data_IF_306837787880
#
_entry.id   IF_306837787880
#
_cell.length_a   1.000
_cell.length_b   1.000
_cell.length_c   1.000
_cell.angle_alpha   90.00
_cell.angle_beta   90.00
_cell.angle_gamma   90.00
#
_symmetry.space_group_name_H-M   'P 1'
#
loop_
_entity.id
_entity.type
_entity.pdbx_description
1 polymer ?
#
# COMPACT_ATOMS: atom_id res chain seq x y z
N UNK A 1 17.48 66.53 -23.16
CA UNK A 1 17.23 64.98 -23.13
C UNK A 1 17.06 64.84 -21.88
N UNK A 2 15.93 63.96 -21.63
CA UNK A 2 15.78 62.96 -20.58
C UNK A 2 15.98 61.68 -20.29
N UNK A 3 16.90 61.49 -19.29
CA UNK A 3 17.32 60.14 -18.61
C UNK A 3 15.98 59.55 -18.45
N UNK A 4 15.66 58.48 -18.93
CA UNK A 4 14.84 57.67 -17.99
C UNK A 4 15.28 56.75 -16.86
N UNK A 5 15.25 56.07 -16.00
CA UNK A 5 15.35 55.18 -14.91
C UNK A 5 15.20 53.78 -15.62
N UNK A 6 16.04 53.26 -15.71
CA UNK A 6 16.02 51.59 -15.42
C UNK A 6 15.36 51.25 -14.83
N UNK A 7 13.91 50.70 -14.69
CA UNK A 7 13.16 49.93 -13.73
C UNK A 7 13.95 48.59 -13.96
N UNK A 8 14.64 47.66 -12.73
CA UNK A 8 14.89 46.69 -12.49
C UNK A 8 13.82 45.34 -12.03
N UNK A 9 13.10 44.69 -12.87
CA UNK A 9 12.05 43.60 -12.79
C UNK A 9 13.22 42.93 -11.82
N UNK A 10 12.35 42.45 -10.89
CA UNK A 10 12.34 41.03 -9.84
C UNK A 10 12.25 40.17 -10.81
N UNK A 11 13.00 39.05 -11.48
CA UNK A 11 12.55 37.55 -12.05
C UNK A 11 12.37 36.87 -10.52
N UNK A 12 11.16 36.83 -10.34
CA UNK A 12 10.77 35.45 -9.68
C UNK A 12 11.24 34.42 -10.57
N UNK A 13 11.90 33.72 -9.62
CA UNK A 13 12.40 32.10 -10.39
C UNK A 13 11.03 30.99 -9.18
N UNK A 14 10.45 30.78 -10.22
CA UNK A 14 9.32 29.76 -9.77
C UNK A 14 10.33 28.21 -9.50
N UNK A 15 11.19 28.33 -8.04
CA UNK A 15 11.56 27.20 -8.07
C UNK A 15 10.37 26.15 -8.04
N UNK A 16 9.92 24.63 -9.27
CA UNK A 16 9.59 23.72 -9.20
C UNK A 16 10.41 22.59 -8.52
N UNK A 17 9.43 22.57 -7.36
CA UNK A 17 10.27 21.33 -6.47
C UNK A 17 9.64 20.46 -6.95
N UNK A 18 10.39 19.71 -7.36
CA UNK A 18 10.52 17.91 -7.77
C UNK A 18 9.28 17.20 -7.02
N UNK A 19 7.97 17.31 -8.24
CA UNK A 19 6.93 16.33 -7.04
C UNK A 19 7.19 15.50 -6.22
N UNK A 20 7.09 15.25 -4.94
CA UNK A 20 7.23 14.42 -4.15
C UNK A 20 7.06 12.97 -4.63
N UNK A 21 7.61 11.98 -4.53
CA UNK A 21 7.36 10.55 -5.20
C UNK A 21 6.16 10.44 -3.46
N UNK A 22 5.09 9.86 -4.64
CA UNK A 22 3.93 9.24 -3.31
C UNK A 22 4.83 8.07 -2.55
N UNK A 23 4.55 8.14 -1.09
CA UNK A 23 4.95 6.77 -0.35
C UNK A 23 4.21 5.99 -0.45
N UNK A 24 3.06 5.60 -0.40
CA UNK A 24 1.71 4.77 -0.80
C UNK A 24 1.07 5.05 -2.13
N UNK A 25 0.30 4.27 -2.75
CA UNK A 25 -0.26 4.19 -4.00
C UNK A 25 -1.77 3.21 -3.63
N UNK A 26 -2.27 3.07 -4.54
CA UNK A 26 -3.67 2.64 -4.62
C UNK A 26 -3.21 1.66 -5.73
N UNK A 27 -3.56 0.22 -5.45
CA UNK A 27 -3.06 -0.85 -6.40
C UNK A 27 -4.16 -1.54 -7.10
N UNK A 28 -5.37 -1.85 -6.52
CA UNK A 28 -6.82 -2.90 -7.28
C UNK A 28 -7.93 -1.84 -6.09
N UNK A 29 -8.64 -2.02 -6.70
CA UNK A 29 -9.91 -2.06 -5.90
C UNK A 29 -11.05 -2.79 -7.04
N UNK A 30 -12.10 -3.41 -6.02
CA UNK A 30 -13.37 -4.54 -6.41
C UNK A 30 -14.32 -3.54 -7.11
N UNK A 31 -14.95 -3.75 -8.13
CA UNK A 31 -15.92 -3.09 -8.59
C UNK A 31 -17.14 -4.45 -9.29
N UNK A 32 -16.66 -5.72 -8.79
CA UNK A 32 -17.67 -6.83 -9.35
C UNK A 32 -19.11 -6.48 -7.96
N UNK A 33 -20.17 -6.10 -8.97
CA UNK A 33 -21.54 -6.11 -7.86
C UNK A 33 -21.23 -7.14 -6.80
N UNK A 34 -22.45 -7.31 -6.04
CA UNK A 34 -22.67 -8.26 -4.89
C UNK A 34 -23.36 -9.70 -6.12
N UNK A 35 -24.51 -9.67 -7.23
CA UNK A 35 -24.75 -10.18 -7.49
C UNK A 35 -23.76 -11.04 -8.85
N UNK A 36 -22.66 -10.48 -9.44
CA UNK A 36 -22.09 -10.87 -10.05
C UNK A 36 -20.41 -11.69 -9.79
N UNK A 37 -20.11 -12.67 -10.73
CA UNK A 37 -18.89 -12.51 -10.55
C UNK A 37 -17.51 -12.12 -11.52
N UNK A 38 -15.98 -12.53 -10.91
CA UNK A 38 -15.23 -11.85 -12.01
C UNK A 38 -15.92 -12.09 -13.61
N UNK A 39 -15.37 -11.55 -14.35
CA UNK A 39 -15.94 -11.35 -16.08
C UNK A 39 -14.73 -12.57 -16.59
N UNK A 40 -15.94 -13.78 -17.45
CA UNK A 40 -15.37 -14.60 -18.26
C UNK A 40 -14.68 -16.14 -17.29
N UNK A 41 -15.30 -16.25 -15.69
CA UNK A 41 -15.24 -16.89 -15.37
C UNK A 41 -14.23 -17.49 -14.29
N UNK A 42 -13.35 -16.24 -14.07
CA UNK A 42 -12.08 -15.81 -14.11
C UNK A 42 -12.30 -16.02 -12.10
N UNK A 43 -10.81 -15.87 -11.46
CA UNK A 43 -11.06 -15.80 -10.37
C UNK A 43 -10.66 -15.06 -9.74
N UNK A 44 -10.36 -14.36 -8.13
CA UNK A 44 -9.37 -14.28 -7.61
C UNK A 44 -8.24 -15.24 -7.02
N UNK A 45 -6.75 -14.52 -7.15
CA UNK A 45 -5.62 -15.73 -6.39
C UNK A 45 -5.70 -15.84 -5.29
N UNK A 46 -6.53 -15.18 -4.01
CA UNK A 46 -6.74 -14.96 -2.73
C UNK A 46 -8.20 -15.75 -2.51
N UNK A 47 -9.37 -14.99 -3.00
CA UNK A 47 -10.73 -15.53 -2.78
C UNK A 47 -11.14 -16.75 -3.66
N UNK A 48 -10.60 -16.88 -4.49
CA UNK A 48 -11.03 -17.76 -5.30
C UNK A 48 -12.33 -17.19 -6.18
N UNK A 49 -13.34 -18.31 -6.86
CA UNK A 49 -14.53 -18.03 -7.52
C UNK A 49 -15.43 -17.18 -6.13
N UNK A 50 -15.53 -16.29 -5.90
CA UNK A 50 -16.85 -15.87 -5.12
C UNK A 50 -17.71 -14.75 -5.36
N UNK A 51 -18.88 -14.76 -5.18
CA UNK A 51 -19.78 -13.86 -6.21
C UNK A 51 -19.63 -12.41 -5.07
N UNK A 52 -19.52 -11.44 -6.00
CA UNK A 52 -19.26 -10.04 -5.22
C UNK A 52 -17.49 -10.03 -5.27
N UNK A 53 -16.64 -10.81 -5.47
CA UNK A 53 -15.19 -10.85 -5.66
C UNK A 53 -14.69 -10.59 -3.82
N UNK A 54 -15.88 -10.60 -2.92
CA UNK A 54 -15.46 -10.36 -1.71
C UNK A 54 -15.37 -8.87 -1.52
N UNK A 55 -16.58 -8.17 -1.72
CA UNK A 55 -17.18 -6.76 -1.87
C UNK A 55 -16.67 -5.99 -1.57
N UNK A 56 -16.84 -4.79 -0.92
CA UNK A 56 -16.38 -3.52 -1.17
C UNK A 56 -14.69 -4.01 -0.41
N UNK A 57 -14.15 -3.59 -1.15
CA UNK A 57 -12.47 -3.58 -0.95
C UNK A 57 -11.50 -2.92 -1.86
N UNK A 58 -10.39 -1.92 -1.07
CA UNK A 58 -9.49 -1.43 -2.01
C UNK A 58 -7.84 -2.25 -0.98
N UNK A 59 -7.14 -2.33 -2.54
CA UNK A 59 -6.17 -2.39 -2.00
C UNK A 59 -4.84 -1.15 -2.05
N UNK A 60 -3.70 -1.17 -1.51
CA UNK A 60 -2.94 -0.54 -1.14
C UNK A 60 -1.15 -0.99 -1.62
N UNK A 61 -0.54 -0.22 -1.73
CA UNK A 61 0.96 -0.55 -2.14
C UNK A 61 1.88 0.53 -1.22
N UNK A 62 2.48 0.38 -0.26
CA UNK A 62 3.25 1.01 0.44
C UNK A 62 4.80 1.26 -0.27
N UNK A 63 5.30 2.35 -1.08
CA UNK A 63 6.49 2.70 -1.82
C UNK A 63 7.62 2.94 -1.07
N UNK A 64 7.10 4.11 -0.03
CA UNK A 64 8.10 4.76 1.09
C UNK A 64 8.92 3.30 1.78
N UNK A 65 10.05 3.24 2.33
CA UNK A 65 10.63 2.01 3.22
C UNK A 65 10.95 2.81 4.77
N UNK A 66 10.04 2.32 5.66
CA UNK A 66 10.24 3.02 6.88
C UNK A 66 9.10 4.13 7.12
N UNK A 67 7.84 3.46 6.17
CA UNK A 67 6.73 4.57 6.03
C UNK A 67 5.63 4.19 7.23
N UNK A 68 5.46 5.60 8.09
CA UNK A 68 4.16 5.76 8.97
C UNK A 68 2.69 6.66 8.95
N UNK A 69 2.14 5.97 8.45
CA UNK A 69 0.72 5.67 8.06
C UNK A 69 -0.24 6.11 8.88
N UNK A 70 0.40 6.20 10.38
CA UNK A 70 -1.21 6.80 11.19
C UNK A 70 -1.48 7.92 11.12
N UNK A 71 -2.97 8.28 10.99
CA UNK A 71 -3.70 9.51 11.12
C UNK A 71 -3.91 9.57 9.23
N UNK A 72 -3.33 9.04 8.78
CA UNK A 72 -3.47 9.13 6.97
C UNK A 72 -4.58 8.28 6.58
N UNK A 73 -5.50 8.77 5.71
CA UNK A 73 -6.50 8.47 5.12
C UNK A 73 -6.84 7.93 3.84
N UNK A 74 -7.76 7.58 3.79
CA UNK A 74 -8.52 6.97 2.20
C UNK A 74 -9.93 7.68 2.14
N UNK A 75 -9.68 8.85 1.03
CA UNK A 75 -10.92 9.35 0.48
C UNK A 75 -11.69 8.52 -0.64
N UNK A 76 -12.49 7.69 -0.30
CA UNK A 76 -13.31 7.49 -1.20
C UNK A 76 -14.64 8.24 -1.41
N UNK A 77 -14.48 8.68 -3.00
CA UNK A 77 -15.01 8.92 -3.91
C UNK A 77 -16.12 8.19 -4.54
N UNK A 78 -17.27 8.19 -4.57
CA UNK A 78 -18.39 7.00 -5.40
C UNK A 78 -19.66 7.86 -5.74
N UNK A 79 -20.54 7.46 -7.03
CA UNK A 79 -21.38 7.76 -7.76
C UNK A 79 -21.24 8.81 -8.58
N UNK A 80 -22.24 8.86 -9.70
CA UNK A 80 -22.08 10.31 -10.09
C UNK A 80 -23.44 11.58 -10.03
N UNK A 81 -23.04 12.55 -10.05
CA UNK A 81 -24.37 13.63 -10.20
C UNK A 81 -25.71 14.00 -10.79
N UNK A 82 -26.43 14.00 -9.81
CA UNK A 82 -26.99 14.28 -8.43
C UNK A 82 -26.58 12.83 -7.71
N UNK A 83 -26.10 12.62 -6.48
CA UNK A 83 -25.73 11.02 -5.83
C UNK A 83 -24.77 11.12 -5.50
N UNK A 84 -23.45 11.61 -6.09
CA UNK A 84 -21.98 11.56 -5.19
C UNK A 84 -21.56 11.54 -4.05
N UNK A 85 -21.29 10.43 -3.49
CA UNK A 85 -20.81 11.06 -2.03
C UNK A 85 -19.35 10.52 -1.96
N UNK A 86 -18.95 10.85 -0.92
CA UNK A 86 -17.57 10.43 -0.35
C UNK A 86 -17.70 9.35 1.60
N UNK A 87 -16.75 8.68 1.25
CA UNK A 87 -16.22 8.30 2.62
C UNK A 87 -14.37 8.87 3.04
N UNK A 88 -14.75 8.65 4.17
CA UNK A 88 -13.21 8.80 4.48
C UNK A 88 -12.91 7.86 5.81
N UNK A 89 -11.80 7.15 5.54
CA UNK A 89 -11.75 5.68 6.21
C UNK A 89 -9.87 6.24 7.05
N UNK A 90 -10.11 6.66 8.28
CA UNK A 90 -8.59 7.24 8.86
C UNK A 90 -7.66 5.49 9.21
N UNK A 91 -7.41 5.48 8.79
CA UNK A 91 -5.70 4.57 9.73
C UNK A 91 -5.36 4.86 11.04
N UNK A 92 -5.53 3.86 11.84
CA UNK A 92 -5.22 4.74 13.47
C UNK A 92 -4.39 5.01 13.75
N UNK A 93 -4.10 5.24 15.13
CA UNK A 93 -2.25 5.62 15.84
C UNK A 93 -1.76 3.88 16.14
N UNK A 94 -2.46 2.66 15.71
CA UNK A 94 -1.66 1.61 16.40
C UNK A 94 -0.35 1.41 15.78
N UNK A 95 0.61 0.57 16.44
CA UNK A 95 1.77 0.76 16.62
C UNK A 95 1.78 0.17 14.60
N UNK A 96 1.01 -0.55 14.24
CA UNK A 96 1.21 -1.63 13.14
C UNK A 96 1.97 -0.49 12.02
N UNK A 97 1.10 0.60 11.88
CA UNK A 97 1.23 1.40 10.99
C UNK A 97 2.54 2.74 11.04
N UNK A 98 3.28 2.18 12.03
CA UNK A 98 4.48 3.38 12.27
C UNK A 98 5.75 2.91 11.50
N UNK A 99 5.86 1.80 11.52
CA UNK A 99 7.13 1.31 10.37
C UNK A 99 6.54 0.41 9.37
N UNK A 100 5.96 0.60 8.26
CA UNK A 100 5.56 -0.10 7.18
C UNK A 100 6.91 -0.13 6.06
N UNK A 101 7.31 -1.37 6.02
CA UNK A 101 8.32 -1.65 4.66
C UNK A 101 8.04 -1.32 3.35
N UNK A 102 8.60 -1.11 2.65
CA UNK A 102 8.44 -0.63 0.88
C UNK A 102 7.90 -1.88 0.20
N UNK A 103 6.80 -1.71 -0.54
CA UNK A 103 6.67 -3.60 -1.14
C UNK A 103 5.38 -4.01 -0.37
N UNK A 104 5.19 -3.32 0.71
CA UNK A 104 3.57 -3.82 1.89
C UNK A 104 2.46 -4.29 1.15
N UNK A 105 1.72 -4.73 0.90
CA UNK A 105 0.29 -4.71 0.54
C UNK A 105 -0.28 -4.70 1.77
N UNK A 106 -1.51 -3.85 1.41
CA UNK A 106 -2.13 -3.83 2.74
C UNK A 106 -3.68 -3.68 1.74
N UNK A 107 -4.85 -4.35 2.22
CA UNK A 107 -5.95 -4.20 1.84
C UNK A 107 -7.15 -3.49 3.09
N UNK A 108 -8.44 -3.09 2.51
CA UNK A 108 -8.71 -2.93 3.29
C UNK A 108 -10.40 -2.77 2.57
N UNK A 109 -10.72 -3.51 3.89
CA UNK A 109 -11.98 -4.01 3.10
C UNK A 109 -13.63 -4.19 4.52
N UNK A 110 -14.65 -4.67 3.95
CA UNK A 110 -15.70 -4.62 4.70
C UNK A 110 -16.07 -5.96 5.27
N UNK A 111 -16.22 -7.03 4.72
CA UNK A 111 -16.41 -8.26 4.97
C UNK A 111 -15.29 -9.34 5.34
N UNK A 112 -13.81 -8.81 5.41
CA UNK A 112 -13.09 -9.59 5.56
C UNK A 112 -12.61 -9.30 7.25
N UNK A 113 -12.26 -10.23 7.65
CA UNK A 113 -11.83 -9.63 9.08
C UNK A 113 -10.22 -9.40 8.94
N UNK A 114 -9.82 -8.97 9.93
CA UNK A 114 -8.37 -8.16 10.36
C UNK A 114 -7.34 -9.04 10.05
N UNK A 115 -6.46 -9.29 9.13
CA UNK A 115 -5.26 -9.61 9.66
C UNK A 115 -4.11 -9.41 9.19
N UNK A 116 -3.38 -9.05 10.52
CA UNK A 116 -2.28 -8.25 11.37
C UNK A 116 -0.95 -8.91 11.39
N UNK A 117 -0.85 -10.35 11.19
CA UNK A 117 0.50 -11.29 11.03
C UNK A 117 1.78 -10.74 10.73
N UNK A 118 1.62 -8.97 10.15
CA UNK A 118 2.48 -8.52 9.28
C UNK A 118 3.93 -9.14 9.81
N UNK A 119 4.99 -9.92 9.38
CA UNK A 119 6.19 -9.99 9.25
C UNK A 119 7.05 -10.30 8.09
N UNK A 120 7.26 -8.92 7.50
CA UNK A 120 8.07 -8.75 6.78
C UNK A 120 9.64 -9.59 6.20
N UNK A 121 10.10 -10.07 7.30
CA UNK A 121 11.33 -10.86 7.39
C UNK A 121 11.17 -12.02 7.36
N UNK A 122 9.83 -12.63 8.32
CA UNK A 122 9.09 -13.95 7.88
C UNK A 122 8.74 -14.38 6.56
N UNK A 123 8.57 -13.14 5.69
CA UNK A 123 8.32 -13.50 4.57
C UNK A 123 5.99 -13.06 4.08
N UNK A 124 6.35 -12.78 5.33
CA UNK A 124 4.32 -11.97 5.05
C UNK A 124 4.58 -10.74 4.78
N UNK A 125 4.08 -10.55 3.77
CA UNK A 125 4.51 -8.88 3.31
C UNK A 125 2.55 -8.17 3.23
N UNK A 126 1.71 -8.86 3.98
CA UNK A 126 0.15 -8.46 3.60
C UNK A 126 -0.17 -8.03 5.22
N UNK A 127 -0.70 -7.13 4.64
CA UNK A 127 -1.92 -6.87 5.75
C UNK A 127 -3.33 -6.72 5.48
N UNK A 128 -4.12 -6.98 6.33
CA UNK A 128 -5.64 -6.74 5.86
C UNK A 128 -6.10 -6.38 6.88
N UNK A 129 -6.96 -5.08 6.99
CA UNK A 129 -7.78 -4.57 8.07
C UNK A 129 -9.15 -4.09 7.25
N UNK A 130 -10.49 -4.68 8.75
CA UNK A 130 -11.84 -4.64 8.66
C UNK A 130 -12.44 -3.20 8.96
N UNK A 131 -13.02 -2.52 7.70
CA UNK A 131 -13.62 -1.33 7.58
C UNK A 131 -15.34 -1.55 7.16
N UNK A 132 -15.81 -2.37 8.47
CA UNK A 132 -17.01 -2.07 9.04
C UNK A 132 -17.45 -1.47 9.73
N UNK A 133 -18.56 -1.24 9.72
CA UNK A 133 -19.66 -0.46 10.75
C UNK A 133 -19.99 -0.84 12.44
N UNK A 134 -20.07 -2.25 12.23
CA UNK A 134 -19.88 -2.98 13.65
C UNK A 134 -18.69 -3.58 13.73
N UNK A 135 -16.73 -3.19 12.58
CA UNK A 135 -15.80 -3.65 13.21
C UNK A 135 -15.20 -2.97 14.58
N UNK A 136 -14.03 -3.26 14.73
CA UNK A 136 -13.71 -3.09 15.61
C UNK A 136 -13.08 -1.49 15.72
N UNK A 137 -12.73 -1.18 14.80
CA UNK A 137 -12.27 0.70 14.76
C UNK A 137 -10.71 0.39 15.40
N UNK A 138 -10.26 -0.64 15.37
CA UNK A 138 -8.54 -0.76 15.96
C UNK A 138 -7.42 -0.32 15.28
N UNK A 139 -7.73 -0.40 13.52
CA UNK A 139 -6.55 -0.18 12.87
C UNK A 139 -7.02 0.69 11.95
N UNK A 140 -8.18 0.77 11.51
CA UNK A 140 -8.89 1.51 10.52
C UNK A 140 -10.35 2.14 10.86
N UNK A 141 -11.04 3.42 10.56
CA UNK A 141 -12.24 3.47 10.92
C UNK A 141 -13.09 2.65 10.66
N UNK A 142 -14.00 1.85 11.82
CA UNK A 142 -15.36 1.02 11.92
C UNK A 142 -16.28 1.73 11.09
N UNK A 143 -16.57 1.94 9.38
CA UNK A 143 -17.33 2.96 8.96
C UNK A 143 -17.17 1.81 7.47
N UNK A 144 -18.57 1.51 7.15
CA UNK A 144 -18.94 0.87 5.78
C UNK A 144 -18.66 2.00 5.03
N UNK A 145 -18.35 1.62 3.28
CA UNK A 145 -17.66 1.99 2.02
C UNK A 145 -18.53 1.71 1.33
N UNK A 146 -18.05 1.70 0.12
CA UNK A 146 -18.61 1.17 -1.04
C UNK A 146 -17.56 1.71 -2.14
N UNK A 147 -17.33 0.48 -3.20
CA UNK A 147 -16.67 0.96 -4.24
C UNK A 147 -16.89 -0.37 -5.57
N UNK A 148 -17.26 0.61 -6.34
CA UNK A 148 -18.03 0.11 -7.34
C UNK A 148 -17.60 0.55 -9.19
N UNK A 149 -18.33 -0.02 -9.83
CA UNK A 149 -18.15 0.75 -11.43
C UNK A 149 -18.91 1.84 -11.44
N UNK A 150 -19.13 2.87 -10.31
CA UNK A 150 -19.67 3.83 -10.73
C UNK A 150 -19.10 5.03 -10.39
N UNK A 151 -17.98 5.45 -10.70
CA UNK A 151 -17.35 6.18 -10.70
C UNK A 151 -16.60 6.56 -9.84
N UNK A 152 -16.45 5.31 -9.43
CA UNK A 152 -14.97 5.12 -7.48
C UNK A 152 -13.87 5.88 -8.07
N UNK A 153 -13.44 6.91 -7.36
CA UNK A 153 -12.19 7.58 -7.13
C UNK A 153 -11.57 7.07 -5.87
N UNK A 154 -10.15 7.42 -5.66
CA UNK A 154 -9.31 7.05 -4.15
C UNK A 154 -8.68 7.79 -4.18
N UNK A 155 -8.50 9.13 -3.33
CA UNK A 155 -7.46 9.43 -2.57
C UNK A 155 -6.55 9.04 -1.37
N UNK A 156 -5.39 9.01 -1.33
CA UNK A 156 -4.88 9.08 0.16
C UNK A 156 -4.26 10.32 0.00
N UNK A 157 -4.62 10.85 1.78
CA UNK A 157 -3.90 11.69 2.34
C UNK A 157 -3.47 11.25 3.45
N UNK A 158 -2.10 12.21 3.68
CA UNK A 158 -1.73 12.19 4.94
C UNK A 158 -2.35 12.99 6.44
N UNK A 159 -2.00 12.86 7.69
CA UNK A 159 -2.59 12.98 8.69
C UNK A 159 -2.94 14.61 8.89
N UNK A 160 -2.37 15.28 8.06
CA UNK A 160 -2.99 17.18 7.46
C UNK A 160 -3.26 17.34 6.47
N UNK A 161 -4.36 16.31 5.96
CA UNK A 161 -5.28 16.24 5.15
C UNK A 161 -4.23 16.66 3.16
N UNK A 162 -3.01 16.58 3.14
CA UNK A 162 -2.36 16.62 1.79
C UNK A 162 -2.56 15.03 1.31
N UNK A 163 -2.61 15.60 0.22
CA UNK A 163 -2.39 14.13 -1.01
C UNK A 163 -1.10 13.60 -0.59
N UNK A 164 -1.03 12.55 -0.33
CA UNK A 164 0.14 11.44 -1.05
C UNK A 164 -0.47 10.70 -2.05
N UNK A 165 -1.68 10.77 -2.72
CA UNK A 165 -1.45 9.96 -4.01
C UNK A 165 -3.01 10.06 -4.17
N UNK A 166 -3.68 10.16 -5.89
CA UNK A 166 -4.55 10.52 -6.47
C UNK A 166 -5.10 11.63 -6.58
N UNK A 167 -6.16 11.68 -7.12
CA UNK A 167 -7.55 10.85 -7.07
C UNK A 167 -7.06 10.13 -8.58
N UNK A 168 -7.48 8.90 -8.06
CA UNK A 168 -6.83 7.81 -9.22
C UNK A 168 -8.47 6.62 -8.64
N UNK A 169 -8.57 6.13 -10.29
CA UNK A 169 -9.60 5.36 -10.50
C UNK A 169 -10.64 5.92 -11.74
N UNK A 170 -11.84 5.38 -11.74
CA UNK A 170 -12.20 5.66 -13.05
C UNK A 170 -12.62 7.14 -13.28
N UNK A 171 -12.64 7.29 -14.69
CA UNK A 171 -12.31 8.78 -14.93
C UNK A 171 -11.12 9.73 -14.83
N UNK A 172 -10.45 8.98 -14.35
CA UNK A 172 -8.88 9.53 -14.33
C UNK A 172 -8.15 8.75 -15.07
N UNK A 173 -8.09 7.39 -15.16
CA UNK A 173 -7.38 6.19 -15.60
C UNK A 173 -8.51 4.93 -15.10
N UNK A 174 -8.59 4.17 -16.29
CA UNK A 174 -8.84 4.29 -17.62
C UNK A 174 -10.36 5.51 -17.60
N UNK A 175 -10.41 6.44 -18.56
CA UNK A 175 -11.21 7.49 -18.42
C UNK A 175 -12.37 7.12 -19.01
N UNK A 176 -13.03 5.68 -19.48
CA UNK A 176 -14.18 5.30 -19.64
C UNK A 176 -14.91 4.19 -18.92
N UNK A 177 -14.13 4.08 -17.76
CA UNK A 177 -14.57 3.28 -16.14
C UNK A 177 -14.64 2.15 -16.51
N UNK A 178 -14.61 1.26 -15.79
CA UNK A 178 -14.82 -0.47 -15.60
C UNK A 178 -16.36 -0.68 -15.64
N UNK A 179 -16.48 -1.94 -15.77
CA UNK A 179 -17.74 -2.47 -15.24
C UNK A 179 -18.11 -3.51 -14.04
N UNK A 180 -19.39 -3.78 -13.85
CA UNK A 180 -19.66 -4.30 -12.55
C UNK A 180 -19.15 -6.22 -12.47
N UNK A 181 -18.25 -6.32 -13.34
CA UNK A 181 -17.78 -7.69 -13.72
C UNK A 181 -16.51 -7.85 -13.45
N UNK A 182 -15.84 -6.51 -13.46
CA UNK A 182 -13.76 -6.27 -13.17
C UNK A 182 -13.63 -5.94 -12.00
N UNK A 183 -12.45 -5.73 -12.13
CA UNK A 183 -11.60 -4.57 -10.67
C UNK A 183 -11.18 -3.87 -11.40
N UNK A 184 -10.65 -2.40 -10.94
CA UNK A 184 -9.88 -1.38 -11.34
C UNK A 184 -8.27 -2.01 -10.78
N UNK A 185 -7.15 -1.77 -11.86
CA UNK A 185 -5.63 -2.61 -10.82
C UNK A 185 -4.66 -1.97 -11.69
N UNK A 186 -4.01 -1.76 -11.50
CA UNK A 186 -2.53 -1.41 -12.02
C UNK A 186 -1.96 -2.46 -12.63
N UNK A 187 -1.49 -2.30 -13.84
CA UNK A 187 -0.60 -3.24 -14.62
C UNK A 187 0.41 -2.60 -14.87
N UNK A 188 1.80 -2.85 -14.21
CA UNK A 188 2.81 -2.19 -13.81
C UNK A 188 3.38 -2.70 -12.21
N UNK A 189 4.75 -2.40 -12.44
CA UNK A 189 5.56 -2.92 -11.15
C UNK A 189 5.49 -1.50 -10.19
N UNK A 190 5.27 -1.65 -8.74
CA UNK A 190 4.61 -0.72 -8.06
C UNK A 190 6.63 0.12 -7.73
N UNK A 191 5.93 1.42 -8.06
CA UNK A 191 7.49 2.10 -7.74
C UNK A 191 7.26 3.27 -7.33
N UNK A 192 8.16 4.53 -7.27
CA UNK A 192 7.87 5.95 -7.03
C UNK A 192 7.85 6.31 -8.48
N UNK A 193 7.79 6.04 -9.70
CA UNK A 193 7.59 6.66 -10.77
C UNK A 193 6.04 6.32 -10.91
N UNK A 194 4.95 5.45 -10.45
CA UNK A 194 3.58 4.94 -10.60
C UNK A 194 2.56 7.13 -9.90
N UNK A 195 1.94 7.37 -10.84
CA UNK A 195 0.91 8.11 -10.83
C UNK A 195 -0.54 7.57 -11.17
N UNK A 196 -1.46 8.39 -10.73
CA UNK A 196 -2.83 8.09 -10.73
C UNK A 196 -3.08 7.69 -12.23
N UNK A 197 -2.48 8.53 -13.34
CA UNK A 197 -2.52 8.17 -14.71
C UNK A 197 -1.93 6.73 -15.33
N UNK A 198 -1.35 6.15 -14.64
CA UNK A 198 -0.01 4.92 -14.82
C UNK A 198 -0.56 3.89 -15.98
N UNK A 199 -0.14 2.56 -16.02
CA UNK A 199 -1.30 1.30 -16.73
C UNK A 199 -2.30 1.02 -15.80
N UNK A 200 -2.97 1.93 -15.23
CA UNK A 200 -4.15 1.10 -14.72
C UNK A 200 -5.41 1.10 -15.68
N UNK A 201 -5.90 -0.19 -14.87
CA UNK A 201 -6.85 -0.82 -16.07
C UNK A 201 -7.91 -1.56 -15.39
N UNK A 202 -9.36 -1.88 -16.66
CA UNK A 202 -9.84 -3.18 -16.52
C UNK A 202 -9.11 -4.43 -16.31
N UNK A 203 -9.93 -5.02 -15.18
CA UNK A 203 -9.20 -6.46 -14.83
C UNK A 203 -10.11 -7.26 -14.75
N UNK A 204 -10.11 -8.20 -15.69
CA UNK A 204 -11.33 -9.72 -15.15
C UNK A 204 -10.48 -10.78 -14.24
N UNK A 205 -9.29 -10.12 -13.91
CA UNK A 205 -8.57 -11.43 -12.79
C UNK A 205 -7.95 -10.60 -12.03
N UNK A 206 -8.58 -10.93 -10.51
CA UNK A 206 -8.04 -9.94 -9.10
C UNK A 206 -7.29 -10.84 -8.34
N UNK A 207 -6.39 -10.66 -7.36
CA UNK A 207 -5.44 -10.22 -6.61
C UNK A 207 -5.36 -10.09 -5.03
N UNK A 208 -6.92 -9.96 -4.77
CA UNK A 208 -6.79 -9.48 -3.32
C UNK A 208 -5.50 -9.93 -1.70
N UNK A 209 -4.93 -9.01 -1.58
CA UNK A 209 -3.41 -9.17 -0.75
C UNK A 209 -2.18 -9.60 -1.38
N UNK A 210 -2.31 -9.69 -2.88
CA UNK A 210 -1.48 -10.63 -3.73
C UNK A 210 -0.95 -9.46 -4.71
N UNK A 211 0.29 -9.85 -5.67
CA UNK A 211 0.92 -9.07 -6.83
C UNK A 211 -0.07 -9.19 -7.89
N UNK A 212 -0.70 -7.96 -8.25
CA UNK A 212 -1.43 -7.82 -9.82
C UNK A 212 -1.25 -9.09 -10.75
N UNK A 213 -1.96 -9.71 -11.21
CA UNK A 213 -1.96 -10.76 -12.51
C UNK A 213 -2.92 -9.75 -13.53
N UNK A 214 -1.94 -10.04 -14.78
CA UNK A 214 -2.39 -9.50 -15.82
C UNK A 214 -1.98 -10.14 -17.25
N UNK A 215 -2.29 -9.95 -18.39
CA UNK A 215 -2.18 -10.37 -19.55
C UNK A 215 -2.94 -12.75 -19.73
N UNK A 216 -3.48 -12.71 -18.74
CA UNK A 216 -4.18 -13.90 -18.50
C UNK A 216 -3.27 -14.83 -17.37
N UNK A 217 -2.62 -13.92 -16.84
CA UNK A 217 -1.71 -14.41 -15.91
C UNK A 217 -0.15 -14.64 -16.59
N UNK A 218 0.02 -14.22 -17.51
CA UNK A 218 1.33 -14.22 -18.20
C UNK A 218 2.45 -12.90 -17.63
N UNK A 219 1.58 -12.47 -16.98
CA UNK A 219 2.33 -11.09 -16.15
C UNK A 219 1.91 -10.89 -14.84
N UNK A 220 2.85 -10.98 -14.28
CA UNK A 220 2.82 -10.54 -12.51
C UNK A 220 3.55 -9.42 -12.04
N UNK A 221 2.95 -8.58 -10.95
CA UNK A 221 3.58 -7.25 -10.55
C UNK A 221 4.86 -7.72 -9.63
N UNK A 222 5.96 -7.15 -10.17
CA UNK A 222 6.90 -7.47 -9.41
C UNK A 222 7.47 -6.67 -8.17
N UNK A 223 7.50 -6.99 -6.72
CA UNK A 223 8.12 -5.74 -5.63
C UNK A 223 9.22 -6.37 -5.12
N UNK A 224 10.00 -6.81 -6.12
CA UNK A 224 11.70 -6.62 -6.05
C UNK A 224 12.29 -5.79 -5.26
N UNK A 225 12.16 -4.73 -6.63
CA UNK A 225 12.88 -3.58 -6.36
C UNK A 225 12.57 -3.07 -5.25
N UNK A 226 11.39 -2.86 -4.70
CA UNK A 226 11.05 -2.17 -3.07
C UNK A 226 11.20 -3.15 -1.79
N UNK A 227 11.19 -4.68 -1.74
CA UNK A 227 11.77 -5.46 -0.91
C UNK A 227 12.89 -5.60 -0.74
N UNK A 228 14.02 -5.15 -2.11
CA UNK A 228 15.47 -5.49 -1.62
C UNK A 228 16.18 -4.50 -0.26
N UNK A 229 15.34 -3.44 -0.20
CA UNK A 229 16.08 -2.41 1.08
C UNK A 229 16.31 -3.16 2.45
N UNK A 230 14.94 -4.69 2.59
CA UNK A 230 15.54 -5.16 3.82
C UNK A 230 16.44 -6.35 3.48
N UNK A 231 17.56 -5.33 4.39
CA UNK A 231 18.78 -6.16 4.66
C UNK A 231 18.28 -6.84 6.37
N UNK A 232 18.68 -7.87 6.39
CA UNK A 232 18.11 -8.33 7.86
C UNK A 232 19.46 -8.08 8.53
N UNK A 233 19.00 -7.31 9.64
CA UNK A 233 19.22 -6.58 10.59
C UNK A 233 20.56 -7.76 11.34
N UNK A 234 21.93 -7.35 11.33
CA UNK A 234 22.74 -8.00 11.40
C UNK A 234 22.93 -8.69 12.93
N UNK A 235 21.79 -9.27 13.74
CA UNK A 235 21.86 -9.71 14.92
C UNK A 235 21.97 -10.93 15.44
N UNK A 236 22.70 -12.13 14.74
CA UNK A 236 22.89 -13.18 15.70
C UNK A 236 24.22 -13.57 15.03
N UNK A 237 25.31 -12.76 14.91
CA UNK A 237 26.77 -12.73 14.77
C UNK A 237 27.16 -12.07 16.14
N UNK A 238 26.93 -13.46 17.17
CA UNK A 238 27.62 -12.95 18.51
C UNK A 238 28.90 -13.26 18.80
N UNK A 239 29.94 -12.17 18.54
CA UNK A 239 31.35 -12.35 19.02
C UNK A 239 31.95 -13.34 19.63
N UNK A 240 32.00 -14.56 18.88
CA UNK A 240 33.29 -16.04 19.36
C UNK A 240 34.47 -15.56 18.94
N UNK A 241 35.14 -14.46 19.22
CA UNK A 241 36.71 -14.05 19.11
C UNK A 241 37.17 -13.18 20.16
N UNK A 242 36.93 -14.07 21.55
CA UNK A 242 38.02 -13.27 22.55
C UNK A 242 37.98 -14.18 23.71
N UNK A 243 38.45 -15.51 23.67
CA UNK A 243 38.73 -16.32 25.02
C UNK A 243 39.56 -17.07 24.47
N UNK A 244 40.89 -17.06 23.64
CA UNK A 244 41.91 -18.29 23.49
C UNK A 244 43.06 -17.43 23.52
N UNK A 245 43.90 -16.43 24.90
CA UNK A 245 45.20 -16.07 24.94
C UNK A 245 45.75 -15.48 26.24
N UNK A 246 44.52 -15.57 27.50
CA UNK A 246 44.91 -14.86 28.62
C UNK A 246 44.85 -16.01 29.80
N UNK A 247 45.05 -17.59 29.98
CA UNK A 247 44.68 -18.61 30.48
C UNK A 247 46.02 -19.52 30.82
N UNK A 248 47.29 -19.47 30.81
CA UNK A 248 48.67 -19.95 31.36
C UNK A 248 49.38 -19.48 32.21
N UNK A 249 48.94 -19.63 33.47
CA UNK A 249 49.30 -19.09 34.70
C UNK A 249 48.51 -19.74 36.10
N UNK A 250 49.40 -20.82 36.92
CA UNK A 250 48.45 -21.20 38.05
C UNK A 250 47.69 -22.28 38.04
N UNK A 251 47.90 -23.09 38.69
CA UNK A 251 48.88 -24.00 39.46
C UNK A 251 48.53 -25.66 39.10
N UNK A 252 49.10 -26.51 39.14
CA UNK A 252 48.88 -28.10 39.70
C UNK A 252 49.75 -28.18 41.39
N UNK A 253 48.95 -28.46 42.00
CA UNK A 253 49.02 -29.01 43.12
C UNK A 253 47.97 -29.31 43.98
N UNK A 254 48.25 -30.77 43.89
CA UNK A 254 47.87 -31.72 45.13
C UNK A 254 48.18 -33.37 44.35
N UNK A 255 48.98 -33.90 45.50
CA UNK A 255 48.58 -35.54 45.27
C UNK A 255 49.65 -35.39 46.35
N UNK A 256 48.84 -35.85 47.74
CA UNK A 256 49.53 -36.61 49.07
C UNK A 256 48.95 -38.12 48.68
N UNK A 257 49.80 -39.29 49.05
CA UNK A 257 49.64 -40.88 48.71
C UNK A 257 50.77 -41.17 49.42
N UNK A 258 51.06 -42.00 50.92
CA UNK A 258 52.32 -42.24 50.97
C UNK A 258 53.53 -41.93 51.38
#
# INVERSE_FOLDING_TARGET
MRSLPLALLPVFALLSSPAASAPIIVNEFNAVSSANYLDGGNSDSTLGIVQGNGGDWVELVVIADHFDLRGGSLSILEGQLPGRSTTVLTFSQDALWGDLRAGTIITVAEDIADDTGYDPFGGDWWINVQANASGSGQFITASNFSVSNDDTQITLLDALSQVWFGPAGEGIQPLTGINSREVWKLEADPSASITPTSSYNDGSSSSFGAPNLWSGGASVQDFSALRSVVVPEPGAATLLGVALAAGTLFSRRSRRGA
#
